data_IF_789538895580
#
_entry.id   IF_789538895580
#
_cell.length_a   1.000
_cell.length_b   1.000
_cell.length_c   1.000
_cell.angle_alpha   90.00
_cell.angle_beta   90.00
_cell.angle_gamma   90.00
#
_symmetry.space_group_name_H-M   'P 1'
#
loop_
_entity.id
_entity.type
_entity.pdbx_description
1 polymer ?
#
# COMPACT_ATOMS: atom_id res chain seq x y z
N UNK A 1 -7.92 -5.79 15.85
CA UNK A 1 -6.27 -5.71 16.45
C UNK A 1 -5.53 -5.17 15.32
N UNK A 2 -4.41 -4.25 15.70
CA UNK A 2 -3.61 -4.36 14.62
C UNK A 2 -2.34 -5.21 14.72
N UNK A 3 -1.83 -6.16 13.62
CA UNK A 3 -0.78 -7.49 13.64
C UNK A 3 0.42 -6.82 12.90
N UNK A 4 1.62 -7.22 13.13
CA UNK A 4 2.50 -7.69 12.16
C UNK A 4 3.43 -8.46 12.39
N UNK A 5 3.20 -9.79 11.86
CA UNK A 5 3.93 -11.17 11.20
C UNK A 5 5.77 -11.04 11.10
N UNK A 6 6.57 -11.12 11.26
CA UNK A 6 7.88 -11.57 10.92
C UNK A 6 8.24 -13.20 11.17
N UNK A 7 9.20 -13.59 9.73
CA UNK A 7 9.74 -14.78 10.11
C UNK A 7 10.73 -14.72 11.07
N UNK A 8 10.85 -15.91 11.69
CA UNK A 8 12.19 -15.92 13.23
C UNK A 8 12.86 -15.57 12.63
N UNK A 9 13.77 -16.79 11.81
CA UNK A 9 15.00 -16.58 10.81
C UNK A 9 15.39 -15.25 10.24
N UNK A 10 14.43 -14.66 9.73
CA UNK A 10 14.86 -13.37 8.76
C UNK A 10 15.19 -12.15 10.36
N UNK A 11 14.48 -12.39 11.83
CA UNK A 11 14.54 -11.58 12.70
C UNK A 11 16.10 -11.72 13.34
N UNK A 12 16.49 -13.06 13.18
CA UNK A 12 18.17 -13.27 14.01
C UNK A 12 19.15 -13.47 12.94
N UNK A 13 18.65 -13.19 12.05
CA UNK A 13 19.89 -12.84 10.75
C UNK A 13 20.19 -11.68 10.78
N UNK A 14 21.75 -11.65 11.17
CA UNK A 14 22.90 -10.30 11.50
C UNK A 14 22.92 -9.55 10.04
N UNK A 15 22.26 -10.09 9.15
CA UNK A 15 22.52 -9.49 7.47
C UNK A 15 21.54 -8.30 7.67
N UNK A 16 21.83 -7.15 7.64
CA UNK A 16 21.32 -6.13 7.35
C UNK A 16 20.06 -5.33 8.05
N UNK A 17 20.41 -5.62 9.09
CA UNK A 17 19.22 -5.33 10.41
C UNK A 17 18.12 -3.65 10.16
N UNK A 18 19.32 -2.72 9.27
CA UNK A 18 19.10 -1.44 8.93
C UNK A 18 17.80 -1.73 7.60
N UNK A 19 18.15 -2.31 7.00
CA UNK A 19 16.81 -2.39 5.86
C UNK A 19 15.77 -2.94 5.93
N UNK A 20 15.51 -4.00 6.40
CA UNK A 20 14.51 -5.00 7.08
C UNK A 20 13.65 -4.18 8.37
N UNK A 21 14.60 -3.10 9.20
CA UNK A 21 13.85 -2.14 10.37
C UNK A 21 12.97 -0.99 9.01
N UNK A 22 13.67 -0.55 8.05
CA UNK A 22 13.06 0.31 7.29
C UNK A 22 11.60 0.00 6.43
N UNK A 23 11.83 -1.26 6.37
CA UNK A 23 10.26 -2.10 5.42
C UNK A 23 9.44 -2.16 6.52
N UNK A 24 9.74 -2.43 8.10
CA UNK A 24 8.95 -3.09 9.59
C UNK A 24 8.57 -1.53 9.26
N UNK A 25 9.18 -0.39 9.85
CA UNK A 25 8.70 0.43 10.11
C UNK A 25 7.76 0.96 9.11
N UNK A 26 7.82 1.06 7.72
CA UNK A 26 6.94 1.60 7.17
C UNK A 26 5.56 0.98 7.02
N UNK A 27 5.49 -0.87 6.71
CA UNK A 27 5.00 -1.16 7.15
C UNK A 27 3.85 -0.84 8.40
N UNK A 28 4.24 -0.62 9.23
CA UNK A 28 3.72 -0.62 10.85
C UNK A 28 3.30 0.52 10.59
N UNK A 29 3.91 1.69 10.29
CA UNK A 29 3.34 3.04 10.57
C UNK A 29 2.08 3.19 9.82
N UNK A 30 2.03 2.32 8.06
CA UNK A 30 0.91 2.42 7.44
C UNK A 30 -0.48 1.52 8.42
N UNK A 31 0.08 0.77 8.48
CA UNK A 31 -1.49 -0.08 9.80
C UNK A 31 -1.83 0.78 10.95
N UNK A 32 -1.30 2.04 11.87
CA UNK A 32 -1.86 2.87 12.25
C UNK A 32 -1.79 4.21 11.60
N UNK A 33 -1.77 4.25 10.01
CA UNK A 33 -2.62 5.04 9.32
C UNK A 33 -1.90 6.47 9.14
N UNK A 34 -0.63 6.34 9.29
CA UNK A 34 0.27 7.10 9.34
C UNK A 34 0.66 7.01 7.45
N UNK A 35 1.32 8.00 7.05
CA UNK A 35 1.79 8.31 5.71
C UNK A 35 3.09 8.30 5.83
N UNK A 36 3.49 7.65 5.02
CA UNK A 36 4.98 6.96 4.64
C UNK A 36 5.66 8.03 3.69
N UNK A 37 5.06 8.45 2.96
CA UNK A 37 5.90 9.61 1.84
C UNK A 37 4.21 10.02 0.42
N UNK A 38 4.67 11.36 0.84
CA UNK A 38 3.77 12.03 0.06
C UNK A 38 4.42 12.26 -1.89
N UNK A 39 3.42 12.19 -2.96
CA UNK A 39 4.35 12.53 -4.41
C UNK A 39 3.19 13.81 -4.62
N UNK A 40 3.88 14.51 -5.29
CA UNK A 40 2.84 15.48 -5.64
C UNK A 40 2.43 15.66 -7.14
N UNK A 41 1.03 15.39 -7.04
CA UNK A 41 0.13 14.92 -8.42
C UNK A 41 0.22 16.01 -9.30
N UNK A 42 0.52 17.17 -8.90
CA UNK A 42 0.77 18.30 -9.78
C UNK A 42 1.91 18.12 -11.22
N UNK A 43 2.83 17.44 -10.39
CA UNK A 43 4.10 16.76 -11.71
C UNK A 43 3.58 15.99 -12.76
N UNK A 44 2.44 15.14 -12.48
CA UNK A 44 1.67 14.22 -13.41
C UNK A 44 0.63 14.57 -13.82
N UNK A 45 -0.14 15.59 -13.50
CA UNK A 45 -0.79 16.03 -14.40
C UNK A 45 -1.03 16.81 -14.82
N UNK A 46 -0.47 16.83 -16.98
CA UNK A 46 -0.52 17.74 -17.40
C UNK A 46 -1.06 18.78 -17.81
N UNK A 47 -2.37 18.86 -17.12
CA UNK A 47 -3.74 19.52 -17.30
C UNK A 47 -4.00 20.45 -16.43
N UNK A 48 -3.43 22.14 -16.71
CA UNK A 48 -3.86 23.03 -15.93
C UNK A 48 -5.55 22.75 -15.24
N UNK A 49 -6.51 22.54 -16.13
CA UNK A 49 -7.96 21.87 -15.02
C UNK A 49 -7.48 21.66 -14.13
N UNK A 50 -6.64 20.49 -14.03
CA UNK A 50 -6.76 19.02 -12.93
C UNK A 50 -5.84 19.99 -11.78
N UNK A 51 -5.62 21.50 -11.36
CA UNK A 51 -5.07 21.66 -10.48
C UNK A 51 -6.55 22.23 -9.74
N UNK A 52 -7.51 22.19 -9.94
CA UNK A 52 -8.29 22.26 -8.48
C UNK A 52 -9.51 21.13 -8.52
N UNK A 53 -9.30 20.24 -9.43
CA UNK A 53 -10.00 19.44 -8.94
C UNK A 53 -9.53 17.89 -7.80
N UNK A 54 -10.54 17.55 -7.51
CA UNK A 54 -10.10 16.72 -6.57
C UNK A 54 -10.69 14.94 -7.17
N UNK A 55 -9.04 14.48 -7.17
CA UNK A 55 -9.32 13.07 -8.08
C UNK A 55 -9.41 12.13 -6.58
N UNK A 56 -10.19 11.17 -7.20
CA UNK A 56 -10.45 9.54 -6.45
C UNK A 56 -9.63 8.71 -7.51
N UNK A 57 -8.74 7.98 -7.19
CA UNK A 57 -8.10 6.77 -7.57
C UNK A 57 -8.69 5.65 -7.19
N UNK A 58 -8.67 4.48 -7.97
CA UNK A 58 -9.54 3.24 -7.60
C UNK A 58 -8.67 1.90 -8.33
N UNK A 59 -7.84 1.27 -7.38
CA UNK A 59 -7.42 -0.13 -7.65
C UNK A 59 -7.96 -1.36 -7.42
N UNK A 60 -8.38 -2.20 -9.08
CA UNK A 60 -9.63 -3.19 -8.68
C UNK A 60 -8.96 -4.79 -9.03
N UNK A 61 -8.66 -5.87 -8.55
CA UNK A 61 -8.05 -6.87 -8.65
C UNK A 61 -8.87 -7.88 -8.18
N UNK A 62 -8.80 -8.95 -9.56
CA UNK A 62 -9.72 -10.43 -9.03
C UNK A 62 -8.86 -11.44 -9.19
N UNK A 63 -8.92 -12.68 -8.09
CA UNK A 63 -7.97 -13.48 -7.72
C UNK A 63 -8.78 -14.90 -8.08
N UNK A 64 -7.96 -15.76 -8.80
CA UNK A 64 -8.64 -16.77 -9.00
C UNK A 64 -8.06 -18.19 -8.60
N UNK A 65 -8.11 -19.10 -7.29
CA UNK A 65 -7.31 -20.46 -7.05
C UNK A 65 -7.63 -20.94 -7.93
N UNK A 66 -6.18 -21.53 -8.75
CA UNK A 66 -5.66 -22.22 -9.13
C UNK A 66 -5.91 -23.55 -8.57
N UNK A 67 -5.22 -23.75 -7.78
CA UNK A 67 -5.23 -25.02 -7.08
C UNK A 67 -6.66 -26.26 -6.05
N UNK A 68 -7.78 -25.62 -6.11
CA UNK A 68 -9.04 -26.15 -6.04
C UNK A 68 -10.30 -25.52 -6.79
N UNK A 69 -10.38 -26.30 -7.77
CA UNK A 69 -12.33 -26.01 -8.32
C UNK A 69 -13.37 -25.58 -7.95
N UNK A 70 -13.79 -25.55 -6.60
CA UNK A 70 -14.97 -25.55 -5.73
C UNK A 70 -14.45 -24.27 -5.33
N UNK A 71 -13.56 -23.34 -5.05
CA UNK A 71 -13.02 -22.07 -4.36
C UNK A 71 -13.61 -20.75 -5.07
N UNK A 72 -14.53 -19.89 -4.45
CA UNK A 72 -14.57 -18.80 -5.39
C UNK A 72 -13.46 -17.90 -5.29
N UNK A 73 -13.50 -17.38 -6.58
CA UNK A 73 -12.44 -16.29 -6.63
C UNK A 73 -12.92 -15.52 -5.87
N UNK A 74 -11.81 -14.21 -5.62
CA UNK A 74 -11.46 -13.10 -4.50
C UNK A 74 -11.65 -11.86 -5.70
N UNK A 75 -12.90 -10.96 -5.27
CA UNK A 75 -12.56 -9.69 -6.31
C UNK A 75 -12.10 -8.72 -4.69
N UNK A 76 -11.21 -7.96 -4.93
CA UNK A 76 -11.08 -6.59 -4.20
C UNK A 76 -11.33 -4.89 -4.87
N UNK A 77 -11.63 -4.14 -4.14
CA UNK A 77 -10.91 -2.81 -4.41
C UNK A 77 -11.02 -2.09 -3.66
N UNK A 78 -9.81 -0.97 -3.89
CA UNK A 78 -9.04 0.00 -2.78
C UNK A 78 -9.73 1.28 -3.67
N UNK A 79 -9.62 2.09 -2.44
CA UNK A 79 -9.96 3.63 -3.01
C UNK A 79 -8.69 4.59 -2.58
N UNK A 80 -8.33 5.37 -2.99
CA UNK A 80 -7.67 6.60 -1.78
C UNK A 80 -8.42 7.24 -1.13
N UNK A 81 -8.09 7.49 0.25
CA UNK A 81 -8.51 8.11 1.19
C UNK A 81 -8.77 9.66 0.60
N UNK A 82 -7.45 10.21 0.81
CA UNK A 82 -7.48 11.59 0.90
C UNK A 82 -6.77 12.03 -0.27
N UNK A 83 -7.51 13.58 -0.63
CA UNK A 83 -6.95 14.49 -1.67
C UNK A 83 -5.20 14.95 -1.28
N UNK A 84 -4.12 14.49 -1.50
CA UNK A 84 -3.04 14.83 -1.59
C UNK A 84 -2.90 15.66 -2.62
N UNK A 85 -3.10 17.15 -2.53
CA UNK A 85 -2.95 18.41 -2.59
C UNK A 85 -2.10 19.03 -1.92
N UNK A 86 -1.26 18.81 -1.83
CA UNK A 86 -0.37 20.24 -1.09
C UNK A 86 0.11 21.13 -2.28
#
# INVERSE_FOLDING_TARGET
>A
MVTQCTRFDRLMSNSDNRKMDIIWQKKFNAKLGGVNQLVSLMRALASPSARSDVFMFFGIDCTHITCSRERPSIAAIIGSKDSTSV
#
